data_IF_007608512811
#
_entry.id   IF_007608512811
#
_cell.length_a   1.000
_cell.length_b   1.000
_cell.length_c   1.000
_cell.angle_alpha   90.00
_cell.angle_beta   90.00
_cell.angle_gamma   90.00
#
_symmetry.space_group_name_H-M   'P 1'
#
loop_
_entity.id
_entity.type
_entity.pdbx_description
1 polymer ?
#
# COMPACT_ATOMS: atom_id res chain seq x y z
N UNK A 1 -2.11 -23.01 -15.85
CA UNK A 1 -1.69 -21.58 -16.47
C UNK A 1 -2.48 -20.92 -17.26
N UNK A 2 -2.79 -21.76 -18.47
CA UNK A 2 -3.19 -20.77 -19.86
C UNK A 2 -4.61 -20.21 -19.03
N UNK A 3 -5.55 -21.06 -19.09
CA UNK A 3 -6.77 -20.33 -18.90
C UNK A 3 -6.90 -19.33 -17.43
N UNK A 4 -6.08 -19.28 -16.23
CA UNK A 4 -6.22 -18.30 -15.61
C UNK A 4 -5.74 -17.14 -16.16
N UNK A 5 -4.45 -17.33 -16.77
CA UNK A 5 -3.50 -16.07 -17.75
C UNK A 5 -4.59 -15.37 -18.86
N UNK A 6 -5.06 -15.77 -19.92
CA UNK A 6 -6.08 -16.05 -20.73
C UNK A 6 -7.14 -14.95 -20.43
N UNK A 7 -8.05 -15.79 -18.85
CA UNK A 7 -8.88 -14.83 -18.32
C UNK A 7 -8.99 -13.21 -17.92
N UNK A 8 -7.72 -13.49 -17.21
CA UNK A 8 -7.12 -12.29 -17.02
C UNK A 8 -6.55 -11.29 -18.32
N UNK A 9 -6.23 -11.85 -19.38
CA UNK A 9 -5.81 -10.46 -20.23
C UNK A 9 -7.24 -10.59 -20.76
N UNK A 10 -8.57 -11.11 -21.30
CA UNK A 10 -9.49 -10.75 -21.37
C UNK A 10 -10.46 -9.98 -20.84
N UNK A 11 -10.22 -9.60 -19.08
CA UNK A 11 -10.81 -8.50 -18.90
C UNK A 11 -9.97 -7.46 -19.07
N UNK A 12 -8.68 -7.31 -20.09
CA UNK A 12 -8.31 -6.39 -20.19
C UNK A 12 -7.71 -5.39 -19.21
N UNK A 13 -7.95 -5.51 -17.72
CA UNK A 13 -7.76 -4.68 -16.77
C UNK A 13 -6.10 -5.14 -16.02
N UNK A 14 -5.82 -6.08 -16.51
CA UNK A 14 -4.61 -6.17 -15.85
C UNK A 14 -3.26 -6.49 -16.85
N UNK A 15 -2.09 -6.25 -16.83
CA UNK A 15 -1.14 -6.72 -16.62
C UNK A 15 0.07 -8.02 -16.47
N UNK A 16 0.13 -9.11 -16.82
CA UNK A 16 0.73 -9.81 -16.41
C UNK A 16 2.29 -9.86 -16.58
N UNK A 17 2.65 -10.06 -15.70
CA UNK A 17 4.33 -9.71 -14.93
C UNK A 17 4.85 -10.82 -14.89
N UNK A 18 4.30 -12.01 -14.70
CA UNK A 18 4.99 -13.80 -14.60
C UNK A 18 5.18 -14.27 -15.57
N UNK A 19 6.13 -14.28 -16.25
CA UNK A 19 6.57 -15.86 -17.51
C UNK A 19 6.24 -16.56 -17.56
N UNK A 20 6.10 -17.52 -18.71
CA UNK A 20 5.48 -18.73 -19.47
C UNK A 20 6.44 -19.64 -18.50
N UNK A 21 7.50 -19.48 -18.20
CA UNK A 21 8.62 -20.50 -18.19
C UNK A 21 9.01 -20.14 -16.38
N UNK A 22 8.94 -21.27 -16.02
CA UNK A 22 9.35 -21.38 -14.27
C UNK A 22 8.39 -22.02 -13.81
N UNK A 23 8.59 -20.97 -12.48
CA UNK A 23 7.34 -22.22 -11.47
C UNK A 23 5.62 -21.54 -11.91
N UNK A 24 5.07 -22.62 -11.41
CA UNK A 24 3.52 -22.55 -12.26
C UNK A 24 2.68 -21.15 -11.35
N UNK A 25 3.06 -20.60 -11.40
CA UNK A 25 2.25 -19.38 -10.87
C UNK A 25 1.84 -18.01 -11.92
N UNK A 26 0.92 -17.16 -11.67
CA UNK A 26 0.56 -16.05 -12.10
C UNK A 26 0.67 -15.02 -11.59
N UNK A 27 1.38 -13.93 -11.56
CA UNK A 27 1.59 -12.39 -10.79
C UNK A 27 1.17 -11.59 -12.13
N UNK A 28 0.54 -10.65 -11.67
CA UNK A 28 -0.46 -9.62 -12.41
C UNK A 28 -0.41 -8.09 -11.68
N UNK A 29 -1.10 -7.15 -12.17
CA UNK A 29 -1.22 -5.47 -11.78
C UNK A 29 -2.08 -5.23 -12.30
N UNK A 30 -2.78 -4.11 -11.95
CA UNK A 30 -3.82 -3.24 -12.62
C UNK A 30 -2.83 -2.46 -13.52
N UNK A 31 -3.69 -2.35 -14.35
CA UNK A 31 -3.59 -1.64 -15.57
C UNK A 31 -3.39 0.27 -15.00
N UNK A 32 -4.72 0.19 -14.56
CA UNK A 32 -5.06 1.51 -13.83
C UNK A 32 -5.52 1.27 -12.50
N UNK A 33 -4.93 1.79 -11.88
CA UNK A 33 -4.55 2.01 -10.14
C UNK A 33 -4.91 3.70 -9.66
N UNK A 34 -5.80 4.06 -10.65
CA UNK A 34 -5.93 5.67 -10.18
C UNK A 34 -7.35 5.36 -9.31
N UNK A 35 -8.54 4.50 -9.30
CA UNK A 35 -9.72 4.73 -8.18
C UNK A 35 -9.27 3.59 -7.08
N UNK A 36 -8.98 2.10 -7.61
CA UNK A 36 -8.78 1.10 -6.83
C UNK A 36 -7.79 0.93 -7.35
N UNK A 37 -6.81 0.40 -5.77
CA UNK A 37 -5.48 -0.71 -5.95
C UNK A 37 -5.41 -2.36 -5.80
N UNK A 38 -4.32 -2.98 -6.08
CA UNK A 38 -4.61 -4.33 -6.39
C UNK A 38 -4.66 -4.57 -4.68
N UNK A 39 -4.51 -3.83 -3.48
CA UNK A 39 -4.71 -4.40 -1.89
C UNK A 39 -6.32 -4.55 -1.83
N UNK A 40 -6.98 -3.38 -2.34
CA UNK A 40 -8.38 -3.74 -2.52
C UNK A 40 -9.44 -4.97 -3.11
N UNK A 41 -8.46 -4.69 -4.58
CA UNK A 41 -9.50 -6.23 -5.29
C UNK A 41 -8.62 -7.65 -4.25
N UNK A 42 -7.55 -8.12 -3.58
CA UNK A 42 -7.13 -8.81 -2.77
C UNK A 42 -8.28 -8.78 -1.98
N UNK A 43 -8.47 -7.61 -0.73
CA UNK A 43 -9.44 -7.61 0.35
C UNK A 43 -11.09 -8.11 -0.34
N UNK A 44 -11.70 -7.46 -1.33
CA UNK A 44 -12.63 -8.06 -2.00
C UNK A 44 -12.80 -9.62 -2.31
N UNK A 45 -11.55 -9.91 -2.86
CA UNK A 45 -11.25 -11.42 -3.55
C UNK A 45 -11.82 -12.33 -2.19
N UNK A 46 -11.30 -12.27 -0.90
CA UNK A 46 -11.69 -12.66 0.59
C UNK A 46 -13.29 -12.77 0.66
N UNK A 47 -14.06 -11.84 0.32
CA UNK A 47 -15.51 -12.71 0.32
C UNK A 47 -15.98 -13.56 0.00
N UNK A 48 -15.17 -13.67 -1.24
CA UNK A 48 -15.63 -14.74 -2.60
C UNK A 48 -14.81 -16.32 -2.13
N UNK A 49 -14.17 -16.13 -0.83
CA UNK A 49 -12.87 -17.16 -0.40
C UNK A 49 -12.06 -17.13 -0.57
N UNK A 50 -11.52 -16.50 -1.62
CA UNK A 50 -9.91 -16.29 -2.64
C UNK A 50 -9.00 -16.03 -1.35
N UNK A 51 -7.93 -16.03 -0.42
CA UNK A 51 -6.89 -15.27 -0.72
C UNK A 51 -5.52 -15.12 -1.98
N UNK A 52 -5.77 -14.23 -2.27
CA UNK A 52 -4.63 -13.81 -3.33
C UNK A 52 -3.89 -12.80 -2.29
N UNK A 53 -2.61 -13.38 -2.26
CA UNK A 53 -1.63 -11.97 -1.77
C UNK A 53 -1.00 -10.79 -2.73
N UNK A 54 -1.37 -9.54 -2.30
CA UNK A 54 -1.09 -8.52 -3.02
C UNK A 54 0.77 -7.76 -2.47
N UNK A 55 1.27 -7.33 -2.95
CA UNK A 55 2.50 -6.92 -2.55
C UNK A 55 3.52 -6.07 -3.32
N UNK A 56 3.69 -5.11 -2.57
CA UNK A 56 4.46 -4.34 -3.54
C UNK A 56 5.85 -4.75 -3.98
N UNK A 57 6.62 -4.04 -5.32
CA UNK A 57 7.57 -4.46 -5.63
C UNK A 57 8.98 -3.98 -4.64
N UNK A 58 10.15 -4.77 -4.56
CA UNK A 58 11.59 -4.49 -4.07
C UNK A 58 11.99 -3.25 -4.78
N UNK A 59 12.89 -2.64 -4.02
CA UNK A 59 13.32 -1.48 -4.30
C UNK A 59 14.04 -0.92 -5.27
N UNK A 60 13.80 0.01 -6.53
CA UNK A 60 14.11 0.10 -7.30
C UNK A 60 12.53 -0.40 -8.85
N UNK A 61 11.76 -0.61 -8.05
CA UNK A 61 10.42 -1.29 -8.59
C UNK A 61 8.85 -0.88 -7.74
N UNK A 62 8.92 0.28 -6.24
CA UNK A 62 7.71 -0.24 -5.57
C UNK A 62 6.70 0.69 -6.21
N UNK A 63 6.42 1.09 -6.66
CA UNK A 63 4.55 1.78 -7.54
C UNK A 63 4.52 0.76 -8.01
N UNK A 64 4.80 -0.30 -8.11
CA UNK A 64 4.36 -1.51 -9.18
C UNK A 64 3.61 -2.49 -7.99
N UNK A 65 2.63 -2.48 -7.51
CA UNK A 65 1.74 -3.76 -6.62
C UNK A 65 1.57 -5.15 -7.22
N UNK A 66 1.47 -6.03 -7.29
CA UNK A 66 1.07 -7.20 -7.67
C UNK A 66 0.44 -8.15 -7.08
N UNK A 67 -0.72 -8.78 -7.30
CA UNK A 67 -1.22 -9.98 -7.15
C UNK A 67 -0.58 -11.10 -7.62
N UNK A 68 -0.91 -12.07 -6.23
CA UNK A 68 0.38 -13.49 -7.17
C UNK A 68 -0.44 -14.64 -6.96
N UNK A 69 -1.21 -15.55 -7.60
CA UNK A 69 -1.41 -16.65 -7.55
C UNK A 69 -1.18 -18.24 -8.18
N UNK A 70 -0.56 -18.86 -6.87
CA UNK A 70 0.32 -19.74 -7.18
C UNK A 70 -0.51 -20.99 -7.72
N UNK A 71 -0.32 -21.90 -8.60
CA UNK A 71 -0.68 -22.87 -9.17
C UNK A 71 -0.32 -24.02 -8.70
N UNK A 72 -1.33 -25.03 -7.69
CA UNK A 72 -1.18 -26.12 -7.15
C UNK A 72 -1.51 -27.25 -7.59
N UNK A 73 -1.35 -28.36 -7.31
CA UNK A 73 -1.61 -29.49 -7.81
C UNK A 73 -3.32 -29.75 -7.91
N UNK A 74 -3.79 -29.18 -6.66
CA UNK A 74 -4.96 -29.13 -6.61
C UNK A 74 -5.75 -28.11 -7.38
N UNK A 75 -5.43 -26.90 -7.99
CA UNK A 75 -5.91 -25.95 -8.55
C UNK A 75 -6.56 -26.53 -9.78
N UNK A 76 -7.54 -26.96 -9.91
CA UNK A 76 -8.44 -27.72 -11.01
C UNK A 76 -8.41 -26.74 -12.39
N UNK A 77 -8.70 -26.67 -13.43
CA UNK A 77 -9.30 -25.93 -14.35
C UNK A 77 -10.81 -25.20 -13.88
N UNK A 78 -11.74 -25.96 -13.13
CA UNK A 78 -12.66 -25.33 -12.58
C UNK A 78 -12.51 -24.21 -11.55
N UNK A 79 -11.89 -24.54 -10.73
CA UNK A 79 -11.35 -23.49 -9.80
C UNK A 79 -10.58 -21.91 -10.81
N UNK A 80 -9.89 -22.18 -11.52
CA UNK A 80 -9.44 -21.22 -12.38
C UNK A 80 -10.32 -20.37 -12.90
N UNK A 81 -11.77 -21.03 -13.78
CA UNK A 81 -12.49 -20.48 -14.51
C UNK A 81 -13.56 -19.87 -13.41
N UNK A 82 -14.14 -20.32 -11.98
CA UNK A 82 -14.64 -19.46 -11.48
C UNK A 82 -13.82 -18.29 -10.39
N UNK A 83 -12.08 -18.40 -10.28
CA UNK A 83 -12.00 -17.09 -9.47
C UNK A 83 -11.49 -16.42 -10.73
N UNK A 84 -11.33 -16.31 -12.02
CA UNK A 84 -11.49 -15.67 -13.07
C UNK A 84 -13.07 -14.55 -13.03
N UNK A 85 -13.91 -15.72 -13.04
CA UNK A 85 -15.21 -14.82 -12.56
C UNK A 85 -15.54 -14.52 -11.29
N UNK A 86 -15.00 -14.70 -10.23
CA UNK A 86 -15.15 -13.51 -9.13
C UNK A 86 -14.37 -12.50 -9.71
N UNK A 87 -12.97 -12.66 -10.02
CA UNK A 87 -12.62 -11.52 -10.46
C UNK A 87 -13.42 -10.29 -11.43
N UNK A 88 -14.10 -10.60 -11.75
CA UNK A 88 -14.55 -9.76 -12.56
C UNK A 88 -15.87 -9.38 -11.82
N UNK A 89 -16.53 -9.63 -11.17
CA UNK A 89 -17.55 -9.41 -10.32
C UNK A 89 -16.84 -8.25 -8.97
N UNK A 90 -15.67 -8.73 -8.34
CA UNK A 90 -15.07 -7.84 -7.75
C UNK A 90 -14.59 -6.82 -8.71
N UNK A 91 -14.00 -6.55 -9.69
CA UNK A 91 -14.05 -5.66 -10.45
C UNK A 91 -15.35 -4.54 -11.11
N UNK A 92 -16.41 -5.55 -11.15
CA UNK A 92 -17.64 -5.02 -11.32
C UNK A 92 -18.34 -4.10 -10.48
N UNK A 93 -17.65 -4.53 -9.12
CA UNK A 93 -18.19 -4.30 -7.66
C UNK A 93 -17.56 -2.85 -7.59
N UNK A 94 -16.17 -3.18 -7.52
CA UNK A 94 -15.19 -2.05 -7.47
C UNK A 94 -15.45 -0.71 -8.45
N UNK A 95 -15.92 -0.94 -9.43
CA UNK A 95 -16.36 -0.21 -10.79
C UNK A 95 -17.54 1.11 -9.85
N UNK A 96 -18.82 0.68 -9.53
CA UNK A 96 -19.48 1.04 -8.87
C UNK A 96 -19.40 2.07 -7.52
N UNK A 97 -18.31 1.65 -6.87
CA UNK A 97 -17.74 2.44 -5.77
C UNK A 97 -17.33 3.64 -5.90
N UNK A 98 -17.31 4.57 -4.95
CA UNK A 98 -16.36 6.16 -5.02
C UNK A 98 -14.59 5.59 -4.83
N UNK A 99 -14.28 6.50 -5.38
CA UNK A 99 -12.48 5.92 -5.33
C UNK A 99 -12.07 6.24 -3.79
N UNK A 100 -11.62 5.17 -3.10
CA UNK A 100 -11.13 5.34 -1.71
C UNK A 100 -9.91 5.65 -1.37
N UNK A 101 -8.75 5.13 -2.66
CA UNK A 101 -7.40 5.60 -2.94
C UNK A 101 -7.90 7.73 -2.64
N UNK A 102 -8.23 8.17 -2.70
CA UNK A 102 -8.33 9.81 -2.30
C UNK A 102 -8.43 9.85 -1.03
N UNK A 103 -9.34 9.21 -0.13
CA UNK A 103 -9.21 9.14 1.06
C UNK A 103 -8.36 8.76 2.03
N UNK A 104 -7.25 7.49 1.25
CA UNK A 104 -6.19 6.80 2.10
C UNK A 104 -4.90 7.77 1.77
N UNK A 105 -4.61 8.76 0.87
CA UNK A 105 -3.91 9.23 0.26
C UNK A 105 -3.91 10.57 1.58
N UNK A 106 -5.06 11.13 1.20
CA UNK A 106 -5.60 12.28 1.81
C UNK A 106 -5.04 11.69 3.89
N UNK A 107 -5.12 10.91 3.46
CA UNK A 107 -5.21 10.15 5.53
C UNK A 107 -3.50 9.69 5.80
N UNK A 108 -3.09 9.52 4.83
CA UNK A 108 -1.25 9.26 4.94
C UNK A 108 -0.73 10.40 4.80
N UNK A 109 -0.87 11.66 3.77
CA UNK A 109 -0.46 13.15 3.76
C UNK A 109 -0.82 13.49 4.93
N UNK A 110 -1.62 13.99 5.42
CA UNK A 110 -1.95 14.17 6.48
C UNK A 110 -1.46 13.82 7.95
N UNK A 111 -0.79 12.17 8.35
CA UNK A 111 0.05 11.59 8.90
C UNK A 111 1.09 12.13 8.70
N UNK A 112 1.38 12.35 7.59
CA UNK A 112 3.31 12.68 6.90
C UNK A 112 3.17 14.20 7.22
N UNK A 113 2.32 14.87 7.16
CA UNK A 113 2.48 16.09 7.52
C UNK A 113 2.49 16.54 9.07
N UNK A 114 1.62 15.67 10.35
CA UNK A 114 1.82 15.43 10.95
C UNK A 114 3.01 15.20 11.84
N UNK A 115 3.24 14.05 11.24
CA UNK A 115 4.98 13.77 11.70
C UNK A 115 6.17 14.33 11.35
N UNK A 116 5.95 15.77 10.26
CA UNK A 116 7.09 16.35 9.46
C UNK A 116 6.86 17.79 10.17
N UNK A 117 5.80 17.98 10.91
CA UNK A 117 5.12 19.06 12.42
C UNK A 117 5.74 18.57 13.13
N UNK A 118 5.46 17.66 13.79
CA UNK A 118 6.47 17.00 15.21
C UNK A 118 7.72 16.66 15.03
N UNK A 119 8.29 16.66 13.74
CA UNK A 119 10.03 17.08 13.80
C UNK A 119 10.28 18.16 13.31
N UNK A 120 10.12 19.02 13.97
CA UNK A 120 10.81 20.22 14.82
C UNK A 120 12.14 19.67 14.79
N UNK A 121 13.17 20.27 14.18
CA UNK A 121 14.80 19.41 13.62
C UNK A 121 15.42 19.46 15.35
N UNK A 122 16.07 18.57 15.39
CA UNK A 122 16.77 18.57 16.72
C UNK A 122 17.86 19.74 16.96
N UNK A 123 18.00 20.56 16.30
CA UNK A 123 18.44 21.97 16.32
C UNK A 123 17.42 23.19 16.65
N UNK A 124 16.78 22.98 16.95
CA UNK A 124 15.41 23.76 17.15
C UNK A 124 15.41 23.62 18.53
N UNK A 125 14.81 22.58 19.19
CA UNK A 125 14.76 21.56 20.15
C UNK A 125 16.30 22.20 21.46
N UNK A 126 17.20 22.06 20.76
CA UNK A 126 18.53 22.29 21.67
C UNK A 126 18.81 23.68 21.94
N UNK A 127 18.02 24.50 20.69
CA UNK A 127 18.23 26.20 20.99
C UNK A 127 16.92 26.83 22.19
N UNK A 128 16.11 26.15 22.00
CA UNK A 128 15.08 26.08 23.18
C UNK A 128 15.65 26.02 24.47
N UNK A 129 15.82 24.54 24.52
CA UNK A 129 16.41 23.80 25.79
C UNK A 129 17.36 25.03 26.39
N UNK A 130 18.66 24.71 25.43
CA UNK A 130 19.84 25.98 26.18
C UNK A 130 19.79 27.34 26.46
N UNK A 131 18.34 28.11 25.72
CA UNK A 131 17.93 29.35 25.78
C UNK A 131 17.49 29.43 27.20
N UNK A 132 16.37 28.81 27.78
CA UNK A 132 15.46 28.72 28.98
C UNK A 132 16.89 28.56 30.42
N UNK A 133 17.44 27.18 29.84
CA UNK A 133 18.91 27.47 30.88
C UNK A 133 19.81 28.48 31.35
N UNK A 134 20.08 29.09 30.13
CA UNK A 134 20.56 30.74 30.21
C UNK A 134 19.97 31.48 31.07
N UNK A 135 18.19 31.40 30.70
CA UNK A 135 17.55 32.53 31.29
C UNK A 135 17.51 32.06 32.52
N UNK A 136 17.43 30.99 33.33
CA UNK A 136 17.00 30.39 34.65
C UNK A 136 18.87 30.38 35.24
N UNK A 137 19.40 30.26 34.54
CA UNK A 137 20.95 30.47 35.47
C UNK A 137 21.52 32.52 35.33
N UNK A 138 21.20 33.04 34.54
CA UNK A 138 21.00 34.53 34.34
C UNK A 138 20.12 35.15 35.97
N UNK A 139 19.01 34.49 36.10
CA UNK A 139 18.04 35.02 37.50
C UNK A 139 18.33 34.28 38.39
N UNK A 140 18.77 32.75 38.87
CA UNK A 140 19.74 32.27 40.06
C UNK A 140 21.32 33.46 40.10
N UNK A 141 21.68 34.30 39.28
CA UNK A 141 22.66 34.83 39.79
C UNK A 141 22.70 36.42 40.32
N UNK A 142 21.02 36.76 39.66
CA UNK A 142 20.27 38.00 39.99
C UNK A 142 20.15 38.04 41.56
N UNK A 143 19.81 36.90 42.10
CA UNK A 143 19.52 36.34 43.32
C UNK A 143 20.17 35.95 44.39
N UNK A 144 21.51 35.54 44.06
CA UNK A 144 22.35 35.45 44.92
C UNK A 144 23.53 36.36 44.79
N UNK A 145 22.90 37.34 44.99
CA UNK A 145 24.03 38.40 45.34
C UNK A 145 23.45 39.73 46.13
N UNK A 146 22.87 39.53 47.38
CA UNK A 146 22.79 40.54 48.64
C UNK A 146 23.20 39.45 49.62
N UNK A 147 24.28 40.24 50.20
CA UNK A 147 24.74 39.92 51.97
C UNK A 147 25.86 38.23 51.79
#
# INVERSE_FOLDING_TARGET
>A
MIVLKEGLEKTGRFNIVSKDDGVPLVAFSLKDNSRHNEFEVADYLRRYGWIVPAYTMPPDAQNLTVLRVVIREDFSRTLAERLVSDIEKVLHELDTLPARIIAKQAIEEAHQNVTVVTKKTAIETQREITAAWRKFVMEKKKTNGVC
#
